data_IF_862741148062
#
_entry.id   IF_862741148062
#
_cell.length_a   1.000
_cell.length_b   1.000
_cell.length_c   1.000
_cell.angle_alpha   90.00
_cell.angle_beta   90.00
_cell.angle_gamma   90.00
#
_symmetry.space_group_name_H-M   'P 1'
#
loop_
_entity.id
_entity.type
_entity.pdbx_description
1 polymer ?
#
# COMPACT_ATOMS: atom_id res chain seq x y z
N UNK A 1 6.38 -0.04 -29.71
CA UNK A 1 4.87 -0.32 -28.31
C UNK A 1 5.83 0.85 -27.39
N UNK A 2 5.24 1.36 -26.10
CA UNK A 2 5.16 1.99 -25.42
C UNK A 2 5.92 1.45 -24.38
N UNK A 3 7.16 0.50 -24.10
CA UNK A 3 8.26 0.05 -23.63
C UNK A 3 8.74 -1.32 -24.23
N UNK A 4 10.43 -1.01 -24.41
CA UNK A 4 11.05 -1.87 -25.11
C UNK A 4 11.43 -3.06 -24.07
N UNK A 5 11.68 -2.54 -22.75
CA UNK A 5 12.09 -3.34 -21.68
C UNK A 5 11.50 -2.98 -20.37
N UNK A 6 11.68 -4.11 -19.27
CA UNK A 6 11.50 -4.34 -18.20
C UNK A 6 11.92 -2.52 -17.36
N UNK A 7 13.65 -2.36 -17.67
CA UNK A 7 14.49 -1.46 -17.36
C UNK A 7 14.13 -0.01 -17.79
N UNK A 8 13.98 0.02 -18.81
CA UNK A 8 12.80 1.21 -19.52
C UNK A 8 11.70 1.75 -18.86
N UNK A 9 10.64 0.54 -18.39
CA UNK A 9 9.23 0.93 -17.78
C UNK A 9 9.36 1.12 -16.00
N UNK A 10 10.91 0.96 -15.65
CA UNK A 10 10.96 1.17 -14.13
C UNK A 10 11.89 2.52 -14.34
N UNK A 11 12.46 2.93 -15.26
CA UNK A 11 13.38 4.06 -15.22
C UNK A 11 12.63 4.91 -16.22
N UNK A 12 11.57 5.02 -16.74
CA UNK A 12 10.83 5.73 -18.03
C UNK A 12 11.45 7.08 -18.22
N UNK A 13 12.70 6.56 -18.58
CA UNK A 13 13.68 7.88 -19.66
C UNK A 13 13.13 7.73 -20.94
N UNK A 14 13.58 9.14 -21.08
CA UNK A 14 13.31 9.75 -22.69
C UNK A 14 14.53 10.48 -22.95
N UNK A 15 15.12 10.75 -24.33
CA UNK A 15 15.73 11.24 -25.12
C UNK A 15 14.74 12.38 -24.94
N UNK A 16 15.10 13.82 -24.98
CA UNK A 16 14.76 14.98 -25.54
C UNK A 16 15.75 15.55 -26.91
N UNK A 17 14.94 16.20 -27.28
CA UNK A 17 15.59 16.76 -28.74
C UNK A 17 16.83 17.22 -28.88
N UNK A 18 16.95 17.81 -27.17
CA UNK A 18 18.67 18.79 -26.74
C UNK A 18 19.62 17.57 -26.70
N UNK A 19 19.07 16.30 -26.85
CA UNK A 19 19.74 15.28 -26.62
C UNK A 19 20.28 14.57 -25.02
N UNK A 20 19.79 15.47 -24.31
CA UNK A 20 19.88 14.95 -22.71
C UNK A 20 18.73 14.16 -22.14
N UNK A 21 19.14 13.08 -21.56
CA UNK A 21 18.19 11.84 -20.94
C UNK A 21 17.58 12.42 -20.11
N UNK A 22 16.03 12.73 -19.69
CA UNK A 22 15.11 12.55 -18.20
C UNK A 22 14.43 11.61 -18.23
N UNK A 23 14.69 10.85 -17.25
CA UNK A 23 14.12 9.80 -16.13
C UNK A 23 13.09 10.37 -15.31
N UNK A 24 11.88 9.72 -15.56
CA UNK A 24 10.77 10.39 -14.28
C UNK A 24 10.58 8.81 -13.48
N UNK A 25 11.09 7.91 -13.31
CA UNK A 25 10.69 6.66 -12.52
C UNK A 25 11.10 6.70 -11.29
N UNK A 26 11.53 7.57 -10.75
CA UNK A 26 11.84 8.10 -9.35
C UNK A 26 10.82 8.78 -8.51
N UNK A 27 10.07 9.88 -9.56
CA UNK A 27 9.05 10.86 -8.74
C UNK A 27 7.83 9.52 -8.87
N UNK A 28 7.57 8.68 -10.29
CA UNK A 28 6.16 7.77 -10.42
C UNK A 28 6.07 7.26 -9.70
N UNK A 29 7.44 5.97 -9.18
CA UNK A 29 7.69 5.26 -8.34
C UNK A 29 6.92 5.64 -6.53
N UNK A 30 7.61 6.75 -6.01
CA UNK A 30 7.36 7.14 -4.89
C UNK A 30 5.92 7.72 -4.78
N UNK A 31 5.53 8.28 -5.72
CA UNK A 31 3.99 8.37 -5.65
C UNK A 31 3.39 6.74 -5.72
N UNK A 32 3.16 6.16 -5.89
CA UNK A 32 2.76 4.90 -6.27
C UNK A 32 3.44 4.28 -4.75
N UNK A 33 4.24 4.52 -4.25
CA UNK A 33 4.82 3.89 -2.97
C UNK A 33 3.84 4.80 -1.59
N UNK A 34 4.34 5.76 -1.97
CA UNK A 34 2.98 6.58 -0.80
C UNK A 34 1.59 6.04 -1.28
N UNK A 35 0.36 5.65 -2.77
CA UNK A 35 -0.67 5.25 -2.36
C UNK A 35 -0.43 3.67 -1.91
N UNK A 36 0.37 2.82 -2.14
CA UNK A 36 0.58 1.64 -0.97
C UNK A 36 0.79 1.63 -0.14
N UNK A 37 1.25 2.54 0.78
CA UNK A 37 1.56 2.97 1.83
C UNK A 37 0.53 3.80 2.76
N UNK A 38 -0.76 4.13 2.42
CA UNK A 38 -2.16 4.60 2.38
C UNK A 38 -2.97 3.36 1.89
N UNK A 39 -2.84 2.40 1.54
CA UNK A 39 -3.99 1.27 1.12
C UNK A 39 -3.14 0.06 2.27
N UNK A 40 -1.76 -0.07 2.90
CA UNK A 40 -1.37 -0.70 3.66
C UNK A 40 -2.10 -0.52 5.04
N UNK A 41 -2.14 0.81 5.41
CA UNK A 41 -2.52 1.80 6.28
C UNK A 41 -3.28 1.05 6.45
N UNK A 42 -4.57 1.46 5.98
CA UNK A 42 -6.03 1.34 5.79
C UNK A 42 -6.23 0.00 6.07
N UNK A 43 -5.70 -0.94 5.91
CA UNK A 43 -5.82 -2.59 6.01
C UNK A 43 -5.74 -2.78 7.36
N UNK A 44 -4.24 -2.34 7.57
CA UNK A 44 -3.96 -2.82 9.31
C UNK A 44 -4.80 -2.04 10.27
N UNK A 45 -5.49 -1.06 9.72
CA UNK A 45 -6.38 -0.62 10.87
C UNK A 45 -7.80 -1.49 10.79
N UNK A 46 -8.13 -1.65 9.71
CA UNK A 46 -9.62 -2.77 9.87
C UNK A 46 -8.81 -3.98 10.23
N UNK A 47 -7.89 -4.35 10.28
CA UNK A 47 -7.51 -5.84 11.03
C UNK A 47 -7.71 -5.79 12.40
N UNK A 48 -7.02 -4.86 12.80
CA UNK A 48 -6.55 -4.39 14.16
C UNK A 48 -8.12 -3.94 15.06
N UNK A 49 -8.80 -3.32 14.36
CA UNK A 49 -10.17 -3.01 15.00
C UNK A 49 -10.82 -4.11 14.63
N UNK A 50 -10.86 -4.91 14.00
CA UNK A 50 -11.96 -6.81 14.00
C UNK A 50 -11.11 -7.23 14.74
N UNK A 51 -10.16 -7.59 15.32
CA UNK A 51 -9.01 -7.99 16.32
C UNK A 51 -10.20 -7.48 17.90
N UNK A 52 -9.42 -6.01 17.95
CA UNK A 52 -9.88 -5.34 19.42
C UNK A 52 -11.99 -5.84 19.54
N UNK A 53 -12.07 -5.90 18.31
CA UNK A 53 -14.00 -6.19 18.73
C UNK A 53 -13.93 -7.57 19.01
N UNK A 54 -13.85 -8.46 18.51
CA UNK A 54 -13.85 -9.83 18.53
C UNK A 54 -13.27 -9.89 19.97
N UNK A 55 -12.11 -9.68 20.61
CA UNK A 55 -12.13 -9.72 22.07
C UNK A 55 -12.58 -9.45 22.99
N UNK A 56 -13.16 -8.21 22.78
CA UNK A 56 -14.48 -7.57 23.21
C UNK A 56 -15.40 -8.15 23.61
N UNK A 57 -16.11 -9.08 22.51
CA UNK A 57 -17.09 -9.91 22.29
C UNK A 57 -16.95 -11.23 23.06
N UNK A 58 -15.66 -11.76 23.47
CA UNK A 58 -15.54 -12.90 24.06
C UNK A 58 -15.47 -12.81 25.21
N UNK A 59 -14.73 -11.41 25.44
CA UNK A 59 -14.60 -11.16 26.90
C UNK A 59 -16.30 -11.09 27.87
N UNK A 60 -17.09 -10.65 26.80
CA UNK A 60 -18.45 -10.59 27.59
C UNK A 60 -18.42 -11.77 27.44
N UNK A 61 -19.09 -12.39 26.59
CA UNK A 61 -19.43 -13.86 26.38
C UNK A 61 -19.17 -14.77 27.85
N UNK A 62 -17.50 -14.42 27.89
CA UNK A 62 -17.30 -15.36 29.28
C UNK A 62 -17.89 -14.83 30.29
N UNK A 63 -18.52 -13.48 30.44
CA UNK A 63 -19.05 -13.20 32.09
C UNK A 63 -20.18 -13.51 32.02
N UNK A 64 -20.95 -13.37 31.00
CA UNK A 64 -22.53 -13.97 30.69
C UNK A 64 -22.72 -15.43 31.55
N UNK A 65 -21.62 -16.18 30.90
CA UNK A 65 -21.48 -17.96 30.90
C UNK A 65 -21.19 -18.05 32.67
N UNK A 66 -20.49 -17.20 33.03
CA UNK A 66 -20.12 -17.17 34.93
C UNK A 66 -21.07 -16.55 35.72
N UNK A 67 -22.20 -16.20 34.87
CA UNK A 67 -23.34 -15.78 35.83
C UNK A 67 -24.76 -16.12 35.77
N UNK A 68 -25.08 -17.47 34.70
CA UNK A 68 -26.09 -18.34 34.47
C UNK A 68 -25.14 -19.30 35.53
#
# INVERSE_FOLDING_TARGET
MAFESLNDFLTMCYVTPMGFDRCHGGFVWTAYGIGVLVILGNLFAVVNRRKKVLNQIRRKIRREQAHS
#
